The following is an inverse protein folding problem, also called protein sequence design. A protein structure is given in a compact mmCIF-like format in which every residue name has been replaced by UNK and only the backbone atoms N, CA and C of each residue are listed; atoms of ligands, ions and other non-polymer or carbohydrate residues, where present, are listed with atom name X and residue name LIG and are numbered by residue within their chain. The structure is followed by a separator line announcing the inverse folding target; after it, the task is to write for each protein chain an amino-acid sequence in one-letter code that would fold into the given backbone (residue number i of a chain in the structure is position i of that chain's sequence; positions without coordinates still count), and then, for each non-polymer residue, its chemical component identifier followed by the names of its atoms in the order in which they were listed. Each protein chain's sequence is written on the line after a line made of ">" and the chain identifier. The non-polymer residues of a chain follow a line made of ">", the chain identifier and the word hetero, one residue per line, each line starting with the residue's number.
data_IF_302880643252
#
_entry.id   IF_302880643252
#
_cell.length_a   1.000
_cell.length_b   1.000
_cell.length_c   1.000
_cell.angle_alpha   90.00
_cell.angle_beta   90.00
_cell.angle_gamma   90.00
#
_symmetry.space_group_name_H-M   'P 1'
#
loop_
_entity.id
_entity.type
_entity.pdbx_description
1 polymer ?
#
# COMPACT_ATOMS: atom_id res chain seq x y z
N UNK A 1 13.36 12.45 -10.01
CA UNK A 1 13.30 11.26 -9.58
C UNK A 1 13.78 10.49 -8.71
N UNK A 2 13.20 10.19 -7.57
CA UNK A 2 13.46 9.06 -6.10
C UNK A 2 13.66 7.68 -5.90
N UNK A 3 14.23 7.23 -5.72
CA UNK A 3 14.44 6.29 -5.75
C UNK A 3 14.88 5.74 -4.45
N UNK A 4 14.23 4.50 -3.54
CA UNK A 4 14.96 3.11 -2.70
C UNK A 4 14.89 2.19 -2.86
N UNK A 5 16.07 1.92 -1.88
CA UNK A 5 16.51 0.28 -1.81
C UNK A 5 16.75 -0.16 -0.39
N UNK A 6 16.41 -1.58 0.10
CA UNK A 6 15.69 -2.29 -0.40
C UNK A 6 14.20 -1.52 -0.23
N UNK A 7 13.33 -2.69 -1.15
CA UNK A 7 11.94 -2.18 -1.25
C UNK A 7 11.28 -2.42 -0.02
N UNK A 8 11.61 -3.96 0.59
CA UNK A 8 11.12 -4.54 2.23
C UNK A 8 12.11 -4.64 2.52
N UNK A 9 12.66 -3.39 3.40
CA UNK A 9 13.74 -3.65 4.55
C UNK A 9 13.26 -3.95 5.77
N UNK A 10 14.08 -5.18 6.31
CA UNK A 10 14.40 -5.60 7.47
C UNK A 10 14.75 -4.52 8.34
N UNK A 11 14.08 -5.06 10.17
CA UNK A 11 15.16 -4.12 11.15
C UNK A 11 16.82 -3.87 10.68
N UNK A 12 17.15 -4.58 10.45
CA UNK A 12 18.75 -4.54 10.46
C UNK A 12 19.43 -3.82 8.95
N UNK A 13 18.90 -3.57 8.31
CA UNK A 13 19.25 -2.80 7.20
C UNK A 13 18.87 -1.40 6.79
N UNK A 14 19.92 -0.55 6.63
CA UNK A 14 20.05 0.84 5.89
C UNK A 14 18.60 0.92 4.97
N UNK A 15 18.63 2.35 4.95
CA UNK A 15 17.82 2.15 3.35
C UNK A 15 18.53 2.97 2.36
N UNK A 16 19.11 2.97 1.76
CA UNK A 16 19.58 3.63 0.63
C UNK A 16 18.86 4.43 -0.35
N UNK A 17 18.42 5.50 -0.25
CA UNK A 17 17.77 6.47 -1.13
C UNK A 17 18.64 7.24 -1.81
N UNK A 18 18.06 7.66 -3.28
CA UNK A 18 18.92 7.93 -4.33
C UNK A 18 17.73 9.09 -5.01
N UNK A 19 18.50 10.27 -5.54
CA UNK A 19 17.56 11.31 -6.28
C UNK A 19 18.25 11.71 -7.74
N UNK A 20 17.49 12.30 -8.30
CA UNK A 20 17.99 13.38 -9.73
C UNK A 20 17.82 14.49 -9.29
N UNK A 21 18.68 15.56 -8.79
CA UNK A 21 18.15 17.07 -8.61
C UNK A 21 18.73 17.97 -9.42
N UNK A 22 17.76 18.34 -10.21
CA UNK A 22 18.68 19.47 -11.52
C UNK A 22 18.56 20.88 -10.89
N UNK A 23 19.62 21.46 -10.68
CA UNK A 23 19.35 23.02 -10.85
C UNK A 23 19.76 23.68 -11.86
N UNK A 24 19.44 25.37 -12.37
CA UNK A 24 20.55 25.95 -13.28
C UNK A 24 21.65 26.78 -12.72
N UNK A 25 21.67 26.26 -11.39
CA UNK A 25 22.82 27.07 -10.52
C UNK A 25 23.92 25.86 -10.16
N UNK A 26 23.91 26.20 -8.73
CA UNK A 26 24.15 24.95 -7.52
C UNK A 26 23.43 24.73 -7.21
N UNK A 27 23.84 23.59 -6.39
CA UNK A 27 22.83 22.76 -5.27
C UNK A 27 23.69 23.06 -4.00
N UNK A 28 23.51 23.60 -2.91
CA UNK A 28 24.08 24.18 -1.93
C UNK A 28 23.87 22.84 -0.62
N UNK A 29 22.92 22.29 -0.89
CA UNK A 29 22.76 20.75 -0.08
C UNK A 29 21.50 20.30 -0.35
N UNK A 30 21.88 18.99 -0.05
CA UNK A 30 20.50 17.95 -0.26
C UNK A 30 20.31 17.02 1.37
N UNK A 31 18.60 16.38 1.18
CA UNK A 31 18.40 15.89 2.58
C UNK A 31 17.83 14.59 2.51
N UNK A 32 17.66 13.79 3.07
CA UNK A 32 16.19 12.70 3.38
C UNK A 32 15.57 13.43 4.27
N UNK A 33 14.39 13.79 3.84
CA UNK A 33 13.77 14.31 5.45
C UNK A 33 12.17 13.48 5.67
N UNK A 34 12.25 12.74 6.97
CA UNK A 34 11.56 11.32 6.67
C UNK A 34 10.82 11.60 8.43
N UNK A 35 9.90 10.44 8.61
CA UNK A 35 8.99 9.98 10.04
C UNK A 35 9.31 8.64 9.79
N UNK A 36 8.84 8.20 11.23
CA UNK A 36 9.00 6.83 11.51
C UNK A 36 7.67 7.10 12.24
N UNK A 37 6.42 6.25 12.02
CA UNK A 37 5.59 5.87 12.45
C UNK A 37 4.64 7.19 12.81
N UNK A 38 4.71 8.30 11.69
CA UNK A 38 3.97 9.72 11.68
C UNK A 38 4.45 10.27 12.69
N UNK A 39 5.61 9.78 13.59
CA UNK A 39 6.40 10.92 14.52
C UNK A 39 6.92 12.34 14.02
N UNK A 40 8.24 12.74 14.90
CA UNK A 40 8.56 14.08 14.63
C UNK A 40 9.67 13.42 13.39
N UNK A 41 9.55 14.71 12.83
CA UNK A 41 10.61 15.03 11.37
C UNK A 41 12.41 14.70 12.06
N UNK A 42 12.44 14.16 10.96
CA UNK A 42 14.11 13.72 10.79
C UNK A 42 14.89 14.00 10.02
N UNK A 43 16.21 14.10 9.57
CA UNK A 43 16.96 14.34 8.76
C UNK A 43 18.28 13.27 7.98
N UNK A 44 18.36 13.31 6.99
CA UNK A 44 19.96 12.67 6.62
C UNK A 44 19.88 13.07 5.72
N UNK A 45 21.22 13.78 5.32
CA UNK A 45 22.29 14.33 4.28
C UNK A 45 22.26 13.60 3.37
N UNK A 46 22.05 13.96 2.08
CA UNK A 46 22.30 13.77 1.09
C UNK A 46 23.84 13.74 0.38
N UNK A 47 24.34 13.24 -0.36
CA UNK A 47 25.41 13.19 -0.94
C UNK A 47 26.08 13.25 -2.24
N UNK A 48 26.69 14.25 -3.42
CA UNK A 48 26.67 14.09 -5.18
C UNK A 48 27.61 12.07 -5.22
N UNK A 49 26.73 11.71 -6.08
CA UNK A 49 27.27 10.50 -6.47
C UNK A 49 27.26 10.47 -7.83
N UNK A 50 27.59 11.45 -8.49
CA UNK A 50 27.99 11.71 -10.04
C UNK A 50 27.00 12.44 -10.81
N UNK A 51 27.44 13.51 -11.84
CA UNK A 51 26.22 14.18 -12.89
C UNK A 51 25.26 14.81 -11.62
N UNK A 52 24.12 14.47 -12.15
CA UNK A 52 23.08 14.86 -11.28
C UNK A 52 22.31 14.34 -9.72
N UNK A 53 22.82 13.23 -9.54
CA UNK A 53 22.80 12.18 -8.78
C UNK A 53 22.88 12.44 -7.25
N UNK A 54 21.64 12.22 -6.29
CA UNK A 54 22.28 12.42 -4.82
C UNK A 54 22.15 11.43 -3.90
N UNK A 55 23.24 10.60 -3.29
CA UNK A 55 22.05 9.53 -2.20
C UNK A 55 22.86 9.90 -0.70
N UNK A 56 21.85 9.16 -0.05
CA UNK A 56 22.58 9.49 1.37
C UNK A 56 21.19 8.26 1.71
N UNK A 57 21.48 7.79 3.45
CA UNK A 57 20.86 6.67 4.23
C UNK A 57 19.85 7.05 4.83
N UNK A 58 18.92 6.61 5.38
CA UNK A 58 17.83 6.17 6.65
C UNK A 58 18.42 4.75 7.30
N UNK A 59 18.98 5.36 8.42
CA UNK A 59 19.63 4.24 9.03
C UNK A 59 18.53 3.44 9.60
N UNK A 60 19.04 2.18 10.04
CA UNK A 60 17.77 0.71 10.54
C UNK A 60 16.66 1.40 11.40
N UNK A 61 15.66 0.69 11.28
CA UNK A 61 14.30 1.20 11.81
C UNK A 61 13.55 -0.06 12.36
N UNK A 62 12.88 0.52 14.01
CA UNK A 62 12.68 -0.70 14.30
C UNK A 62 11.17 -1.51 13.75
N UNK A 63 11.28 -2.92 13.84
CA UNK A 63 10.00 -4.10 12.79
C UNK A 63 9.03 -3.60 13.33
N UNK A 64 8.06 -3.45 12.55
CA UNK A 64 6.55 -2.91 12.14
C UNK A 64 6.92 -1.59 12.10
N UNK A 65 7.77 -0.66 12.21
CA UNK A 65 7.31 0.73 11.98
C UNK A 65 7.41 1.19 10.49
N UNK A 66 6.72 1.88 10.12
CA UNK A 66 6.86 2.79 8.82
C UNK A 66 7.11 4.17 8.50
N UNK A 67 8.05 4.07 7.59
CA UNK A 67 8.97 5.62 7.43
C UNK A 67 8.54 5.75 6.19
N UNK A 68 7.81 7.34 6.30
CA UNK A 68 7.16 8.08 5.75
C UNK A 68 8.56 9.20 5.07
N UNK A 69 8.82 9.33 3.70
CA UNK A 69 10.10 9.99 3.33
C UNK A 69 9.67 11.10 2.18
N UNK A 70 10.27 12.28 1.74
CA UNK A 70 10.82 12.76 0.68
C UNK A 70 12.16 13.67 0.58
N UNK A 71 12.87 13.66 -0.31
CA UNK A 71 13.89 14.91 -0.96
C UNK A 71 13.29 16.01 -0.56
N UNK A 72 14.75 16.68 0.12
CA UNK A 72 14.33 17.98 -0.30
C UNK A 72 15.93 18.99 -0.58
N UNK A 73 16.19 19.61 -1.36
CA UNK A 73 17.07 20.51 -1.62
C UNK A 73 16.90 21.96 -1.71
N UNK A 74 18.49 22.16 -1.17
CA UNK A 74 18.60 23.94 -1.66
C UNK A 74 19.75 24.26 -2.80
N UNK A 75 19.61 25.39 -2.83
CA UNK A 75 19.95 25.97 -3.99
C UNK A 75 21.03 26.39 -3.67
N UNK A 76 22.30 27.60 -4.35
CA UNK A 76 22.72 28.49 -3.83
C UNK A 76 21.91 29.99 -3.51
N UNK A 77 20.83 29.96 -3.92
CA UNK A 77 20.11 31.40 -3.47
C UNK A 77 19.31 31.41 -2.68
N UNK A 78 18.97 29.77 -2.26
CA UNK A 78 17.77 29.72 -0.76
C UNK A 78 16.82 29.30 -1.51
N UNK A 79 16.77 29.12 -1.96
CA UNK A 79 15.30 28.45 -2.81
C UNK A 79 15.47 26.78 -2.60
N UNK A 80 14.08 25.87 -1.88
CA UNK A 80 14.59 24.64 -1.39
C UNK A 80 12.89 24.39 -2.63
N UNK A 81 13.26 22.98 -2.77
CA UNK A 81 12.23 21.99 -3.42
C UNK A 81 12.36 20.75 -2.02
N UNK A 82 11.28 20.88 -2.17
CA UNK A 82 9.56 21.19 -2.64
C UNK A 82 9.78 22.36 -2.40
N UNK A 83 8.73 22.84 -3.62
CA UNK A 83 8.72 24.25 -2.61
C UNK A 83 7.19 24.27 -1.52
N UNK A 84 7.24 25.06 -0.76
CA UNK A 84 6.64 25.02 0.76
C UNK A 84 5.44 25.75 -0.03
N UNK A 85 4.99 26.06 -0.99
CA UNK A 85 3.87 27.04 -1.29
C UNK A 85 3.32 26.21 -2.55
N UNK A 86 3.26 25.28 -3.42
CA UNK A 86 3.49 24.25 -4.37
C UNK A 86 2.48 23.23 -3.95
N UNK A 87 2.45 22.79 -2.82
CA UNK A 87 1.48 22.11 -1.98
C UNK A 87 2.15 20.49 -1.26
N UNK A 88 2.08 19.76 -0.84
CA UNK A 88 2.72 18.84 0.28
C UNK A 88 3.52 18.12 -1.00
N UNK A 89 4.96 17.90 -0.36
CA UNK A 89 5.59 16.57 -1.53
C UNK A 89 5.04 15.44 -1.73
N UNK A 90 5.44 14.70 -2.78
CA UNK A 90 4.74 13.55 -2.77
C UNK A 90 5.79 12.45 -1.87
N UNK A 91 4.92 12.27 -0.96
CA UNK A 91 5.52 11.07 0.01
C UNK A 91 5.98 9.84 -0.36
N UNK A 92 7.03 9.33 0.06
CA UNK A 92 7.33 7.71 -0.45
C UNK A 92 7.23 7.21 0.63
N UNK A 93 6.49 6.27 1.11
CA UNK A 93 6.01 5.59 2.85
C UNK A 93 6.11 3.80 2.45
N UNK A 94 6.88 3.21 3.26
CA UNK A 94 7.30 1.78 3.05
C UNK A 94 7.23 1.25 5.00
N UNK A 95 6.87 -0.36 4.65
CA UNK A 95 7.54 -0.86 6.25
C UNK A 95 8.40 -1.26 6.39
N UNK A 96 9.02 -1.73 7.87
CA UNK A 96 10.19 -1.96 8.18
C UNK A 96 9.94 -3.71 8.25
N UNK A 97 10.82 -4.53 7.63
CA UNK A 97 10.49 -6.50 8.61
C UNK A 97 8.77 -6.58 8.09
N UNK A 98 8.07 -5.81 7.17
CA UNK A 98 6.77 -6.34 6.71
C UNK A 98 7.54 -7.39 6.04
N UNK A 99 6.55 -8.67 6.25
CA UNK A 99 6.69 -10.21 6.02
C UNK A 99 5.37 -10.14 5.17
N UNK A 100 5.32 -11.03 3.61
CA UNK A 100 4.30 -10.71 2.59
C UNK A 100 3.75 -11.92 3.27
N UNK A 101 2.24 -11.94 3.49
CA UNK A 101 1.58 -13.30 3.48
C UNK A 101 1.17 -13.51 2.53
N UNK A 102 0.71 -15.10 2.39
CA UNK A 102 0.50 -16.17 1.41
C UNK A 102 -1.05 -15.97 1.26
N UNK A 103 -1.03 -15.05 0.63
CA UNK A 103 -3.17 -14.72 0.48
C UNK A 103 -3.50 -14.18 -0.93
N UNK A 104 -3.80 -14.60 -1.59
CA UNK A 104 -4.60 -14.10 -3.15
C UNK A 104 -6.13 -13.81 -3.55
N UNK A 105 -6.44 -13.08 -4.15
CA UNK A 105 -7.51 -12.48 -4.85
C UNK A 105 -7.90 -14.01 -5.32
N UNK A 106 -8.74 -14.86 -5.02
CA UNK A 106 -9.10 -16.33 -6.05
C UNK A 106 -10.26 -16.15 -6.97
N UNK A 107 -11.22 -15.35 -6.62
CA UNK A 107 -12.38 -14.81 -7.55
C UNK A 107 -13.05 -13.94 -6.77
N UNK A 108 -14.14 -13.27 -8.12
CA UNK A 108 -14.80 -12.08 -7.36
C UNK A 108 -15.93 -11.74 -8.35
N UNK A 109 -17.08 -11.41 -7.83
CA UNK A 109 -18.29 -11.21 -9.00
C UNK A 109 -18.72 -10.09 -9.11
N UNK A 110 -19.12 -9.27 -9.87
CA UNK A 110 -19.51 -7.72 -9.87
C UNK A 110 -20.71 -7.91 -10.74
N UNK A 111 -21.98 -8.61 -10.53
CA UNK A 111 -23.26 -8.64 -11.08
C UNK A 111 -23.71 -10.08 -10.62
N UNK A 112 -23.83 -10.59 -9.07
CA UNK A 112 -24.50 -11.54 -8.75
C UNK A 112 -25.88 -11.67 -8.84
N UNK A 113 -26.77 -12.21 -9.65
CA UNK A 113 -27.97 -12.19 -9.73
C UNK A 113 -28.64 -13.66 -9.08
N UNK A 114 -27.99 -14.40 -8.56
CA UNK A 114 -28.56 -15.66 -8.47
C UNK A 114 -27.35 -16.89 -7.90
N UNK A 115 -25.82 -16.78 -7.72
CA UNK A 115 -25.09 -17.63 -7.84
C UNK A 115 -24.35 -17.64 -5.90
N UNK A 116 -24.30 -16.84 -5.40
CA UNK A 116 -23.95 -16.74 -3.70
C UNK A 116 -24.68 -15.62 -3.23
N UNK A 117 -26.04 -16.60 -2.31
CA UNK A 117 -26.81 -15.65 -1.54
C UNK A 117 -26.02 -15.37 -0.54
N UNK A 118 -26.36 -14.07 0.50
CA UNK A 118 -26.12 -13.65 1.03
C UNK A 118 -26.63 -14.38 2.32
N UNK A 119 -25.55 -14.74 3.41
CA UNK A 119 -26.24 -15.40 4.41
C UNK A 119 -26.66 -15.10 5.40
N UNK A 120 -26.20 -13.45 5.36
CA UNK A 120 -26.58 -12.69 6.53
C UNK A 120 -27.93 -11.97 5.84
N UNK A 121 -28.28 -11.25 4.97
CA UNK A 121 -29.47 -11.14 4.19
C UNK A 121 -30.07 -12.07 3.61
N UNK A 122 -30.85 -12.91 3.47
CA UNK A 122 -31.52 -13.85 2.40
C UNK A 122 -32.48 -13.30 1.62
N UNK A 123 -32.39 -13.70 0.46
CA UNK A 123 -32.83 -13.04 -0.64
C UNK A 123 -32.02 -12.35 -1.63
N UNK A 124 -30.87 -11.69 -0.33
CA UNK A 124 -30.12 -10.87 -1.17
C UNK A 124 -28.49 -11.48 -1.97
N UNK A 125 -28.10 -10.90 -3.37
CA UNK A 125 -27.27 -11.40 -3.75
C UNK A 125 -26.46 -10.20 -4.31
N UNK A 126 -25.58 -10.03 -2.73
CA UNK A 126 -24.18 -8.92 -3.29
C UNK A 126 -23.08 -9.47 -4.15
N UNK A 127 -22.44 -8.11 -4.45
CA UNK A 127 -21.44 -8.47 -5.59
C UNK A 127 -20.65 -9.18 -4.26
N UNK A 128 -19.19 -9.88 -4.58
CA UNK A 128 -18.38 -10.37 -3.69
C UNK A 128 -17.07 -10.74 -4.30
N UNK A 129 -16.37 -10.76 -3.52
CA UNK A 129 -14.45 -11.43 -3.73
C UNK A 129 -14.13 -12.07 -2.54
N UNK A 130 -13.69 -13.08 -3.39
CA UNK A 130 -13.20 -14.61 -2.89
C UNK A 130 -11.55 -14.45 -2.01
N UNK A 131 -11.50 -14.44 -1.33
CA UNK A 131 -9.95 -14.76 -0.59
C UNK A 131 -9.18 -16.17 -0.58
N UNK A 132 -7.87 -16.53 -1.33
CA UNK A 132 -7.64 -17.82 -0.83
C UNK A 132 -6.09 -17.70 -0.15
N UNK A 133 -6.33 -18.58 0.74
CA UNK A 133 -4.45 -18.56 1.24
C UNK A 133 -4.50 -19.96 0.79
N UNK A 134 -3.15 -20.00 -0.21
CA UNK A 134 -2.72 -21.22 -0.92
C UNK A 134 -1.08 -21.97 -0.49
N UNK A 135 -0.87 -21.26 1.01
CA UNK A 135 -0.36 -21.58 2.12
C UNK A 135 -0.56 -22.46 2.72
N UNK A 136 0.25 -23.02 3.73
CA UNK A 136 0.43 -24.23 4.09
C UNK A 136 0.27 -24.07 6.16
N UNK A 137 0.15 -22.88 6.19
CA UNK A 137 -0.27 -21.94 7.47
C UNK A 137 -1.60 -20.99 7.04
N UNK A 138 -2.25 -21.24 8.95
CA UNK A 138 -3.31 -19.74 8.79
C UNK A 138 -2.20 -18.51 8.55
N UNK A 139 -2.80 -17.89 8.10
CA UNK A 139 -2.67 -16.05 7.84
C UNK A 139 -4.03 -15.40 8.63
N UNK A 140 -3.42 -14.46 9.41
CA UNK A 140 -4.24 -13.28 9.93
C UNK A 140 -4.39 -12.50 8.98
N UNK A 141 -5.46 -11.97 8.82
CA UNK A 141 -5.86 -10.87 7.75
C UNK A 141 -5.95 -9.37 8.27
N UNK A 142 -6.05 -9.44 9.59
CA UNK A 142 -5.71 -8.06 10.28
C UNK A 142 -4.98 -7.10 9.61
N UNK A 143 -5.21 -6.13 9.50
CA UNK A 143 -4.12 -4.83 9.07
C UNK A 143 -3.87 -5.35 7.34
N UNK A 144 -4.85 -5.94 6.79
CA UNK A 144 -4.52 -6.10 5.15
C UNK A 144 -6.27 -5.02 4.81
N UNK A 145 -5.55 -4.61 3.52
CA UNK A 145 -7.37 -3.93 3.11
C UNK A 145 -7.49 -4.17 1.70
N UNK A 146 -8.89 -4.53 1.21
CA UNK A 146 -9.31 -4.49 0.28
C UNK A 146 -9.95 -3.24 -0.48
N UNK A 147 -9.51 -2.96 -1.83
CA UNK A 147 -9.62 -1.82 -2.86
C UNK A 147 -10.32 -1.93 -3.97
N UNK A 148 -11.26 -1.19 -4.56
CA UNK A 148 -11.78 -1.52 -5.57
C UNK A 148 -10.86 -0.12 -6.26
N UNK A 149 -10.27 0.63 -5.96
CA UNK A 149 -9.37 1.72 -5.92
C UNK A 149 -7.94 1.95 -5.45
N UNK A 150 -7.18 1.70 -6.84
CA UNK A 150 -5.76 1.92 -6.49
C UNK A 150 -5.37 3.46 -5.73
N UNK A 151 -6.05 4.65 -6.37
CA UNK A 151 -5.97 5.76 -5.69
C UNK A 151 -6.15 5.89 -4.15
N UNK A 152 -6.87 4.82 -3.31
CA UNK A 152 -7.20 4.77 -1.96
C UNK A 152 -7.00 2.66 -1.94
N UNK A 153 -5.70 3.19 -1.38
CA UNK A 153 -5.54 1.43 -0.97
C UNK A 153 -6.06 1.04 0.61
N UNK A 154 -6.52 1.74 1.24
CA UNK A 154 -6.94 1.61 2.45
C UNK A 154 -8.13 1.54 2.70
N UNK A 155 -9.17 1.48 1.16
CA UNK A 155 -10.55 1.59 1.51
C UNK A 155 -11.15 0.84 2.35
N UNK A 156 -11.23 -0.67 2.74
CA UNK A 156 -11.86 -1.57 3.21
C UNK A 156 -10.65 -2.23 4.25
N UNK A 157 -10.86 -1.76 5.60
CA UNK A 157 -9.49 -2.23 6.14
C UNK A 157 -10.42 -3.61 7.48
N UNK A 158 -9.74 -4.82 6.77
CA UNK A 158 -10.07 -6.11 7.37
C UNK A 158 -9.64 -6.25 8.64
N UNK A 159 -10.85 -6.64 9.66
CA UNK A 159 -10.64 -6.82 10.99
C UNK A 159 -9.55 -8.03 11.60
N UNK A 160 -8.58 -7.61 12.36
CA UNK A 160 -8.06 -7.88 13.47
C UNK A 160 -7.81 -9.07 13.81
N UNK A 161 -9.53 -9.84 13.98
CA UNK A 161 -10.10 -11.06 14.24
C UNK A 161 -9.74 -12.25 13.50
N UNK A 162 -10.08 -11.64 12.07
CA UNK A 162 -10.06 -12.61 11.10
C UNK A 162 -9.20 -13.27 10.58
N UNK A 163 -8.84 -14.62 10.55
CA UNK A 163 -7.81 -15.83 9.93
C UNK A 163 -8.21 -16.40 8.90
N UNK A 164 -7.41 -16.66 7.94
CA UNK A 164 -7.87 -17.28 6.88
C UNK A 164 -6.62 -19.01 7.27
N UNK A 165 -7.41 -19.67 7.61
CA UNK A 165 -6.83 -21.28 7.54
C UNK A 165 -5.76 -20.95 6.14
N UNK A 166 -5.16 -22.10 6.15
CA UNK A 166 -4.38 -23.51 5.47
C UNK A 166 -4.99 -24.09 4.45
N UNK A 167 -5.24 -23.75 3.07
CA UNK A 167 -5.86 -23.98 1.73
C UNK A 167 -7.66 -23.69 1.96
N UNK A 168 -8.09 -22.99 3.22
CA UNK A 168 -9.08 -22.11 2.80
C UNK A 168 -9.23 -21.04 2.33
N UNK A 169 -10.89 -21.13 2.12
CA UNK A 169 -11.33 -19.39 1.31
C UNK A 169 -12.08 -18.72 2.35
N UNK A 170 -12.04 -17.58 1.83
CA UNK A 170 -13.14 -16.63 2.78
C UNK A 170 -13.36 -15.41 1.38
N UNK A 171 -14.99 -15.43 1.14
CA UNK A 171 -15.95 -14.39 0.67
C UNK A 171 -15.42 -12.97 2.16
N UNK A 172 -15.91 -11.91 1.22
CA UNK A 172 -16.09 -11.31 1.52
C UNK A 172 -17.49 -10.44 0.48
N UNK A 173 -18.14 -9.47 0.97
CA UNK A 173 -19.54 -9.15 0.30
C UNK A 173 -19.40 -7.67 0.21
N UNK A 174 -19.59 -6.97 -1.12
CA UNK A 174 -19.34 -6.03 -1.93
C UNK A 174 -20.69 -5.08 -2.00
N UNK A 175 -21.09 -4.64 -0.65
CA UNK A 175 -22.73 -4.24 -0.55
C UNK A 175 -22.67 -2.87 -0.29
N UNK A 176 -21.71 -2.52 0.38
CA UNK A 176 -21.89 -0.79 1.14
C UNK A 176 -22.16 -0.67 2.16
N UNK A 177 -22.42 -2.04 3.31
CA UNK A 177 -23.36 -2.32 4.41
C UNK A 177 -22.17 -3.10 5.22
N UNK A 178 -21.34 -2.07 6.37
CA UNK A 178 -20.63 -3.07 7.04
C UNK A 178 -21.34 -3.37 8.25
N UNK A 179 -22.74 -2.86 8.66
CA UNK A 179 -23.53 -3.26 10.17
C UNK A 179 -23.71 -4.85 10.18
N UNK A 180 -23.96 -5.59 8.86
CA UNK A 180 -23.79 -6.84 8.53
C UNK A 180 -22.87 -7.62 9.26
N UNK A 181 -21.61 -6.90 9.37
CA UNK A 181 -20.35 -7.50 10.06
C UNK A 181 -19.15 -7.53 8.99
N UNK A 182 -17.86 -8.15 9.69
CA UNK A 182 -16.77 -7.97 9.01
C UNK A 182 -16.63 -8.49 7.99
N UNK A 183 -17.35 -9.35 7.40
CA UNK A 183 -17.18 -9.46 5.77
C UNK A 183 -18.04 -8.88 5.00
N UNK A 184 -18.71 -7.49 5.42
CA UNK A 184 -19.34 -6.79 4.53
C UNK A 184 -18.73 -5.39 3.97
N UNK A 185 -18.26 -5.45 2.74
CA UNK A 185 -17.45 -3.78 2.83
C UNK A 185 -17.86 -2.98 2.39
N UNK A 186 -16.89 -1.53 2.65
CA UNK A 186 -17.37 -0.24 2.55
C UNK A 186 -17.66 0.58 1.18
N UNK A 187 -17.95 -0.69 0.17
CA UNK A 187 -17.68 -0.22 -1.39
C UNK A 187 -18.97 -1.45 -1.88
N UNK A 188 -19.17 -1.37 -3.32
CA UNK A 188 -19.58 -2.51 -4.18
C UNK A 188 -18.78 -2.40 -5.42
N UNK A 189 -18.87 -3.61 -6.30
CA UNK A 189 -18.40 -3.77 -7.32
C UNK A 189 -19.26 -3.00 -8.63
N UNK A 190 -18.26 -2.77 -9.90
CA UNK A 190 -19.23 -2.05 -11.30
C UNK A 190 -19.09 -3.18 -12.06
N UNK A 191 -20.33 -3.88 -12.25
CA UNK A 191 -20.46 -4.38 -13.28
C UNK A 191 -19.83 -4.12 -14.79
N UNK A 192 -19.10 -2.72 -15.53
CA UNK A 192 -19.18 -2.51 -16.50
C UNK A 192 -17.46 -2.61 -16.14
N UNK A 193 -17.14 -3.12 -15.14
CA UNK A 193 -15.83 -3.70 -14.93
C UNK A 193 -14.63 -2.54 -14.32
N UNK A 194 -13.95 -3.38 -13.59
CA UNK A 194 -12.69 -2.07 -12.64
C UNK A 194 -11.92 -3.46 -11.99
N UNK A 195 -11.01 -2.63 -11.37
CA UNK A 195 -9.94 -3.55 -10.03
C UNK A 195 -10.11 -3.61 -9.21
N UNK A 196 -9.71 -4.96 -8.54
CA UNK A 196 -10.14 -4.96 -7.15
C UNK A 196 -8.71 -5.60 -6.60
N UNK A 197 -7.88 -5.03 -5.23
CA UNK A 197 -6.78 -5.17 -4.94
C UNK A 197 -6.75 -5.48 -3.73
N UNK A 198 -5.54 -6.68 -3.24
CA UNK A 198 -5.78 -6.38 -1.60
C UNK A 198 -4.15 -6.16 -1.32
N UNK A 199 -4.25 -5.51 -0.39
CA UNK A 199 -2.97 -4.71 0.14
C UNK A 199 -2.44 -5.10 2.07
N UNK A 200 -1.42 -4.79 1.90
CA UNK A 200 -0.54 -5.01 3.40
C UNK A 200 -0.36 -3.77 3.96
N UNK A 201 0.61 -3.61 5.18
CA UNK A 201 1.13 -2.53 5.31
C UNK A 201 0.50 -1.28 5.44
N UNK A 202 -0.32 -1.35 6.38
CA UNK A 202 -0.85 0.16 5.54
C UNK A 202 -1.45 0.61 4.45
N UNK A 203 -1.39 0.23 3.44
CA UNK A 203 -1.70 0.26 1.94
C UNK A 203 -0.41 0.01 1.03
N UNK A 204 0.84 0.35 1.98
CA UNK A 204 2.20 0.64 1.05
C UNK A 204 2.77 -0.41 0.13
N UNK A 205 1.88 -1.55 0.73
CA UNK A 205 2.49 -3.20 -0.18
C UNK A 205 1.38 -3.84 -0.96
N UNK A 206 0.97 -3.98 -2.37
CA UNK A 206 0.07 -4.32 -2.81
C UNK A 206 0.84 -5.54 -3.04
N UNK A 207 -0.20 -6.91 -2.75
CA UNK A 207 -0.01 -8.38 -2.26
C UNK A 207 -0.60 -8.89 -3.68
N UNK A 208 -1.43 -7.90 -3.96
CA UNK A 208 -2.35 -8.93 -4.96
C UNK A 208 -3.53 -8.07 -5.75
N UNK A 209 -3.57 -7.91 -7.25
CA UNK A 209 -4.46 -7.32 -7.86
C UNK A 209 -4.74 -8.04 -9.12
N UNK A 210 -6.58 -8.10 -9.27
CA UNK A 210 -7.17 -8.85 -10.41
C UNK A 210 -8.21 -7.33 -11.04
N UNK A 211 -7.48 -7.44 -12.65
CA UNK A 211 -8.10 -6.24 -13.67
C UNK A 211 -9.55 -7.12 -14.14
N UNK A 212 -10.88 -6.71 -14.13
CA UNK A 212 -11.70 -7.44 -14.74
C UNK A 212 -11.34 -8.19 -16.35
N UNK A 213 -10.49 -7.59 -16.80
CA UNK A 213 -10.29 -8.14 -18.52
C UNK A 213 -9.26 -9.27 -18.18
N UNK A 214 -8.57 -9.35 -16.85
CA UNK A 214 -8.06 -10.74 -17.21
C UNK A 214 -8.69 -12.56 -16.33
N UNK A 215 -10.70 -12.23 -16.47
CA UNK A 215 -10.91 -13.19 -15.90
C UNK A 215 -11.66 -14.00 -17.27
N UNK A 216 -11.57 -15.03 -17.77
CA UNK A 216 -12.33 -15.77 -18.16
C UNK A 216 -13.63 -15.95 -18.38
N UNK A 217 -14.40 -14.88 -19.01
CA UNK A 217 -16.37 -14.91 -18.90
C UNK A 217 -16.47 -16.89 -18.08
N UNK A 218 -17.31 -16.63 -17.52
CA UNK A 218 -17.95 -17.92 -16.90
C UNK A 218 -19.35 -17.81 -17.73
#
# INVERSE_FOLDING_TARGET
>A
DVRFAPALPTSAQSIDVTATISDEGSIASAQIVYTVDDGAQQTAAMTPDGGNRYQGTIPPQADGAIVTFFVMATDNDGEVTPDPNVGAPPLLRFPIGYTIPTVIINEFMADNLTTLEDPDDPGDFADWIELYNPGSTPVPLGGLYLSDNPDNPTKFAITDTLTLGAGQYLVFFADEDQEQGPLHTNFKLNKDGETVALYGAQGTVELDRVDWDELPSA
#
